data_IF_293113879581
#
_entry.id   IF_293113879581
#
_cell.length_a   1.000
_cell.length_b   1.000
_cell.length_c   1.000
_cell.angle_alpha   90.00
_cell.angle_beta   90.00
_cell.angle_gamma   90.00
#
_symmetry.space_group_name_H-M   'P 1'
#
loop_
_entity.id
_entity.type
_entity.pdbx_description
1 polymer ?
#
# COMPACT_ATOMS: atom_id res chain seq x y z
N UNK A 1 -19.08 -23.14 8.98
CA UNK A 1 -20.12 -22.42 8.54
C UNK A 1 -19.94 -20.98 8.03
N UNK A 2 -19.87 -20.74 7.20
CA UNK A 2 -19.47 -19.19 6.64
C UNK A 2 -21.02 -18.26 7.28
N UNK A 3 -20.39 -17.23 8.18
CA UNK A 3 -21.63 -16.15 8.08
C UNK A 3 -21.57 -15.55 7.12
N UNK A 4 -22.77 -14.74 7.21
CA UNK A 4 -23.00 -13.61 6.28
C UNK A 4 -21.96 -12.67 6.09
N UNK A 5 -21.04 -12.37 4.67
CA UNK A 5 -20.63 -11.38 4.54
C UNK A 5 -20.97 -10.03 5.67
N UNK A 6 -20.34 -9.63 5.91
CA UNK A 6 -20.28 -8.42 6.85
C UNK A 6 -20.63 -6.83 5.80
N UNK A 7 -22.10 -6.92 6.40
CA UNK A 7 -22.50 -5.39 5.69
C UNK A 7 -21.40 -4.03 6.07
N UNK A 8 -21.92 -3.13 4.83
CA UNK A 8 -21.20 -2.02 5.16
C UNK A 8 -21.56 -0.96 5.97
N UNK A 9 -21.54 -1.19 7.46
CA UNK A 9 -22.43 -0.40 8.37
C UNK A 9 -21.33 -0.12 9.68
N UNK A 10 -22.18 0.82 10.79
CA UNK A 10 -21.42 1.30 12.05
C UNK A 10 -21.30 0.19 12.45
N UNK A 11 -19.81 -0.62 13.01
CA UNK A 11 -19.50 -1.87 13.92
C UNK A 11 -19.11 -3.26 12.83
N UNK A 12 -19.28 -2.75 12.12
CA UNK A 12 -18.94 -3.98 11.03
C UNK A 12 -17.56 -3.82 11.06
N UNK A 13 -16.91 -5.53 10.92
CA UNK A 13 -15.62 -5.61 11.19
C UNK A 13 -15.08 -6.15 10.05
N UNK A 14 -13.79 -5.95 9.47
CA UNK A 14 -12.82 -6.42 8.24
C UNK A 14 -11.47 -6.75 8.94
N UNK A 15 -11.10 -7.79 8.61
CA UNK A 15 -9.75 -8.39 8.40
C UNK A 15 -8.77 -8.71 7.55
N UNK A 16 -7.67 -8.26 7.26
CA UNK A 16 -6.54 -8.45 6.60
C UNK A 16 -5.71 -9.31 7.18
N UNK A 17 -5.02 -9.57 6.02
CA UNK A 17 -3.87 -10.54 6.32
C UNK A 17 -2.54 -10.54 5.58
N UNK A 18 -1.44 -10.23 5.53
CA UNK A 18 -0.29 -10.90 4.73
C UNK A 18 0.47 -11.80 4.57
N UNK A 19 1.24 -12.45 4.33
CA UNK A 19 2.24 -13.55 4.08
C UNK A 19 2.78 -13.12 2.99
N UNK A 20 4.44 -14.05 3.37
CA UNK A 20 5.20 -14.12 1.87
C UNK A 20 6.40 -15.17 2.92
N UNK A 21 6.56 -16.20 1.71
CA UNK A 21 7.30 -17.28 2.46
C UNK A 21 6.55 -18.01 3.33
N UNK A 22 5.61 -18.19 3.75
CA UNK A 22 4.81 -18.83 4.50
C UNK A 22 4.73 -17.99 6.34
N UNK A 23 5.36 -16.90 5.96
CA UNK A 23 5.13 -16.22 7.37
C UNK A 23 4.10 -15.14 7.00
N UNK A 24 3.50 -15.55 8.14
CA UNK A 24 2.72 -13.69 8.44
C UNK A 24 3.59 -12.75 9.10
N UNK A 25 3.23 -11.22 8.09
CA UNK A 25 3.93 -10.43 7.71
C UNK A 25 2.96 -9.17 8.74
N UNK A 26 2.07 -8.87 8.22
CA UNK A 26 1.38 -7.98 8.89
C UNK A 26 -0.31 -8.55 9.12
N UNK A 27 -1.05 -8.19 9.86
CA UNK A 27 -2.50 -8.15 9.96
C UNK A 27 -3.37 -6.95 10.78
N UNK A 28 -4.70 -7.03 10.20
CA UNK A 28 -5.23 -5.43 10.36
C UNK A 28 -6.77 -6.01 10.45
N UNK A 29 -7.33 -5.44 11.69
CA UNK A 29 -8.64 -5.99 11.76
C UNK A 29 -9.08 -3.89 11.87
N UNK A 30 -10.36 -3.70 10.72
CA UNK A 30 -11.14 -2.55 10.42
C UNK A 30 -12.25 -2.71 11.37
N UNK A 31 -12.63 -1.37 12.12
CA UNK A 31 -14.16 -1.27 12.94
C UNK A 31 -14.69 -0.16 12.27
N UNK A 32 -15.63 -0.43 11.44
CA UNK A 32 -16.30 0.86 10.57
C UNK A 32 -16.90 1.46 11.90
N UNK A 33 -16.80 2.96 11.74
CA UNK A 33 -17.51 3.91 12.48
C UNK A 33 -18.78 4.43 11.77
N UNK A 34 -18.67 5.26 10.61
CA UNK A 34 -19.35 5.89 10.03
C UNK A 34 -19.24 6.00 8.46
N UNK A 35 -20.32 6.64 7.28
CA UNK A 35 -19.43 7.26 6.40
C UNK A 35 -18.90 8.55 5.82
N UNK A 36 -17.84 8.00 5.56
CA UNK A 36 -16.78 9.85 5.26
C UNK A 36 -17.07 9.88 4.05
N UNK A 37 -16.81 11.48 4.32
CA UNK A 37 -16.83 12.48 2.62
C UNK A 37 -15.67 11.94 1.95
N UNK A 38 -14.46 11.80 2.40
CA UNK A 38 -12.78 11.36 2.21
C UNK A 38 -11.99 9.88 2.55
N UNK A 39 -11.33 9.66 1.72
CA UNK A 39 -10.32 8.36 2.31
C UNK A 39 -9.19 8.35 2.83
N UNK A 40 -9.51 9.40 3.43
CA UNK A 40 -7.91 9.85 4.07
C UNK A 40 -6.35 10.71 3.38
N UNK A 41 -5.62 10.73 3.38
CA UNK A 41 -4.59 11.95 2.40
C UNK A 41 -4.02 10.76 1.74
N UNK A 42 -3.55 9.42 2.03
CA UNK A 42 -2.46 8.57 1.30
C UNK A 42 -2.48 7.73 -0.05
N UNK A 43 -3.81 8.07 -0.57
CA UNK A 43 -4.40 7.57 -0.95
C UNK A 43 -4.52 8.10 -2.58
N UNK A 44 -4.34 9.91 -2.83
CA UNK A 44 -4.47 10.75 -3.17
C UNK A 44 -3.22 11.15 -4.33
N UNK A 45 -2.41 11.39 -3.51
CA UNK A 45 -0.90 11.75 -4.14
C UNK A 45 -0.32 10.76 -5.26
N UNK A 46 0.61 11.43 -5.93
CA UNK A 46 1.44 10.64 -7.20
C UNK A 46 2.43 10.32 -6.51
N UNK A 47 2.48 8.73 -7.03
CA UNK A 47 3.58 8.07 -6.41
C UNK A 47 5.06 7.95 -6.78
N UNK A 48 5.83 7.89 -5.93
CA UNK A 48 7.30 7.94 -5.96
C UNK A 48 8.01 6.65 -6.54
N UNK A 49 8.48 6.16 -7.58
CA UNK A 49 8.91 4.73 -7.34
C UNK A 49 10.45 4.53 -8.29
N UNK A 50 10.97 3.63 -7.67
CA UNK A 50 12.31 3.12 -8.20
C UNK A 50 12.58 2.42 -9.93
N UNK A 51 12.83 2.70 -10.28
CA UNK A 51 12.90 1.39 -11.77
C UNK A 51 14.06 1.57 -11.54
N UNK A 52 14.28 -0.49 -10.70
CA UNK A 52 16.07 -0.92 -11.22
C UNK A 52 15.82 -1.89 -11.52
N UNK A 53 16.97 -2.25 -12.57
CA UNK A 53 17.01 -3.81 -13.36
C UNK A 53 18.77 -3.74 -13.28
N UNK A 54 19.27 -4.46 -12.27
CA UNK A 54 20.53 -4.84 -12.66
C UNK A 54 21.05 -5.56 -13.31
N UNK A 55 22.18 -4.96 -14.14
CA UNK A 55 22.90 -5.71 -14.98
C UNK A 55 23.10 -7.00 -15.15
N UNK A 56 23.21 -7.71 -15.75
CA UNK A 56 23.98 -8.64 -16.22
C UNK A 56 25.38 -8.75 -16.75
N UNK A 57 26.15 -8.07 -17.40
CA UNK A 57 27.56 -7.78 -17.12
C UNK A 57 28.44 -7.89 -16.15
N UNK A 58 29.37 -8.86 -16.52
CA UNK A 58 30.30 -9.19 -14.99
C UNK A 58 31.12 -7.13 -14.73
N UNK A 59 31.04 -7.04 -13.66
CA UNK A 59 31.70 -5.98 -12.91
C UNK A 59 30.92 -4.55 -13.15
N UNK A 60 29.43 -4.98 -13.99
CA UNK A 60 28.70 -3.43 -13.99
C UNK A 60 27.64 -3.18 -13.10
N UNK A 61 27.63 -2.20 -12.43
CA UNK A 61 25.82 -1.98 -11.67
C UNK A 61 24.61 -2.05 -11.85
N UNK A 62 23.62 -0.89 -12.08
CA UNK A 62 22.27 -1.11 -13.04
C UNK A 62 21.98 -0.78 -14.20
N UNK A 63 21.69 -1.67 -15.09
CA UNK A 63 21.09 -1.51 -16.60
C UNK A 63 19.84 -0.54 -16.67
N UNK A 64 19.49 -0.35 -15.58
CA UNK A 64 18.18 0.79 -15.20
C UNK A 64 18.25 1.50 -13.66
N UNK A 65 18.40 2.55 -13.89
CA UNK A 65 18.51 3.15 -12.61
C UNK A 65 17.55 4.63 -12.75
N UNK A 66 16.20 4.64 -12.43
CA UNK A 66 15.67 6.11 -12.31
C UNK A 66 14.65 5.90 -11.02
N UNK A 67 14.83 7.77 -10.83
CA UNK A 67 13.28 7.58 -9.92
C UNK A 67 12.04 8.08 -10.37
N UNK A 68 11.00 7.37 -10.58
CA UNK A 68 9.96 7.85 -12.01
C UNK A 68 9.07 8.64 -10.40
N UNK A 69 7.71 9.50 -10.93
CA UNK A 69 6.87 9.58 -10.32
C UNK A 69 5.28 8.75 -11.76
N UNK A 70 4.24 8.23 -10.96
CA UNK A 70 3.30 7.38 -11.23
C UNK A 70 2.25 7.95 -10.36
N UNK A 71 1.33 8.24 -11.03
CA UNK A 71 -0.44 8.78 -10.72
C UNK A 71 -1.79 8.11 -11.23
N UNK A 72 -2.88 8.20 -11.11
CA UNK A 72 -3.66 8.02 -11.81
C UNK A 72 -4.13 9.30 -12.73
N UNK A 73 -4.39 8.66 -14.51
CA UNK A 73 -5.37 9.50 -15.31
C UNK A 73 -6.52 9.72 -14.93
N UNK A 74 -7.58 8.81 -14.26
CA UNK A 74 -9.21 8.87 -14.25
C UNK A 74 -8.78 7.89 -12.59
N UNK A 75 -10.33 8.34 -11.85
CA UNK A 75 -10.23 7.70 -10.66
C UNK A 75 -12.07 7.35 -11.05
N UNK A 76 -12.53 6.41 -10.07
CA UNK A 76 -13.91 6.32 -9.94
C UNK A 76 -13.76 5.38 -7.99
N UNK A 77 -14.46 5.98 -7.53
CA UNK A 77 -14.85 5.32 -6.22
C UNK A 77 -16.09 5.60 -5.35
N UNK A 78 -16.12 4.19 -4.59
CA UNK A 78 -17.99 4.13 -4.05
C UNK A 78 -17.82 4.86 -2.28
N UNK A 79 -18.86 4.84 -1.99
CA UNK A 79 -18.74 5.74 -0.62
C UNK A 79 -17.60 5.43 0.21
N UNK A 80 -16.69 5.98 0.43
CA UNK A 80 -15.91 5.74 2.20
C UNK A 80 -16.48 5.59 3.24
N UNK A 81 -16.29 4.70 3.79
CA UNK A 81 -16.24 4.84 5.35
C UNK A 81 -15.36 4.76 6.02
N UNK A 82 -15.02 5.62 7.69
CA UNK A 82 -13.97 5.74 8.35
C UNK A 82 -14.36 4.89 9.58
N UNK A 83 -13.18 4.38 10.26
CA UNK A 83 -13.06 3.24 10.88
C UNK A 83 -11.63 3.30 12.15
N UNK A 84 -11.63 2.29 13.42
CA UNK A 84 -10.70 2.28 13.63
C UNK A 84 -9.73 1.07 13.37
N UNK A 85 -8.28 1.32 13.73
CA UNK A 85 -7.67 0.25 13.05
C UNK A 85 -6.84 -0.27 14.05
N UNK A 86 -6.92 -1.91 14.41
CA UNK A 86 -5.78 -3.04 14.96
C UNK A 86 -4.90 -3.02 13.87
N UNK A 87 -3.46 -2.75 14.16
CA UNK A 87 -2.29 -3.07 13.15
C UNK A 87 -1.61 -3.60 13.92
N UNK A 88 -0.70 -4.85 13.18
CA UNK A 88 0.43 -5.30 13.84
C UNK A 88 1.66 -5.79 12.67
N UNK A 89 2.39 -5.75 12.91
CA UNK A 89 3.47 -6.29 12.00
C UNK A 89 4.50 -7.56 12.69
N UNK A 90 5.00 -7.86 12.26
CA UNK A 90 5.60 -9.42 12.29
C UNK A 90 6.73 -9.41 11.89
N UNK A 91 8.02 -9.58 12.40
CA UNK A 91 9.45 -10.04 11.98
C UNK A 91 9.38 -11.38 11.49
N UNK A 92 10.15 -11.25 9.83
CA UNK A 92 10.54 -12.35 9.19
C UNK A 92 11.94 -12.48 8.66
N UNK A 93 12.53 -13.71 8.30
CA UNK A 93 14.13 -13.33 8.32
C UNK A 93 14.65 -12.92 6.51
N UNK A 94 13.62 -13.06 5.95
CA UNK A 94 14.01 -12.47 4.38
C UNK A 94 13.31 -11.02 4.13
N UNK A 95 12.46 -10.60 5.16
CA UNK A 95 11.79 -9.40 4.67
C UNK A 95 11.63 -8.23 6.12
N UNK A 96 11.64 -6.83 5.75
CA UNK A 96 12.17 -6.12 6.39
C UNK A 96 10.67 -4.88 6.85
N UNK A 97 9.68 -5.25 6.27
CA UNK A 97 8.42 -4.36 6.73
C UNK A 97 8.21 -3.82 8.20
N UNK A 98 8.61 -4.82 9.18
CA UNK A 98 8.68 -4.42 10.68
C UNK A 98 9.01 -3.69 10.92
N UNK A 99 10.32 -3.33 10.37
CA UNK A 99 11.24 -2.23 10.87
C UNK A 99 10.47 -0.96 10.76
N UNK A 100 9.51 -0.36 9.79
CA UNK A 100 8.27 0.24 9.53
C UNK A 100 7.37 0.66 11.41
N UNK A 101 7.94 0.83 11.93
CA UNK A 101 7.41 0.94 13.15
C UNK A 101 5.91 1.62 13.85
N UNK A 102 4.88 0.63 13.99
CA UNK A 102 3.48 1.55 14.03
C UNK A 102 3.63 2.17 15.12
N UNK A 103 4.21 3.70 15.42
CA UNK A 103 3.80 4.69 17.03
C UNK A 103 2.19 4.98 16.84
N UNK A 104 1.31 4.84 15.96
CA UNK A 104 0.04 5.62 16.29
C UNK A 104 -0.92 5.28 14.84
N UNK A 105 -2.28 4.29 15.23
CA UNK A 105 -2.73 4.13 13.89
C UNK A 105 -3.61 5.58 13.74
N UNK A 106 -4.00 6.31 13.30
CA UNK A 106 -5.01 7.44 13.32
C UNK A 106 -5.85 7.12 12.25
N UNK A 107 -6.18 6.34 11.85
CA UNK A 107 -7.68 6.09 11.74
C UNK A 107 -7.95 4.86 9.97
N UNK A 108 -8.96 4.36 10.33
CA UNK A 108 -8.89 2.50 8.96
C UNK A 108 -10.09 2.96 8.15
N UNK A 109 -9.82 3.25 6.69
CA UNK A 109 -10.42 3.32 5.56
C UNK A 109 -10.96 2.01 4.98
N UNK A 110 -12.14 2.36 4.44
CA UNK A 110 -13.04 0.99 3.46
C UNK A 110 -13.48 1.78 2.96
N UNK A 111 -13.39 1.47 1.45
CA UNK A 111 -13.86 2.06 0.11
C UNK A 111 -13.13 0.85 -1.39
N UNK A 112 -14.60 0.95 -1.95
CA UNK A 112 -13.72 0.47 -3.30
C UNK A 112 -13.55 1.48 -4.31
N UNK A 113 -12.30 1.06 -4.84
CA UNK A 113 -11.52 1.90 -5.85
C UNK A 113 -11.67 1.25 -7.44
N UNK A 114 -11.49 2.44 -8.44
CA UNK A 114 -11.41 1.74 -9.64
C UNK A 114 -10.15 3.29 -10.18
N UNK A 115 -9.29 2.72 -10.59
CA UNK A 115 -8.45 3.85 -10.85
C UNK A 115 -7.82 2.81 -12.75
N UNK A 116 -7.58 4.21 -13.54
CA UNK A 116 -6.88 4.41 -15.15
C UNK A 116 -5.62 4.84 -14.47
N UNK A 117 -3.96 3.80 -14.93
CA UNK A 117 -2.73 4.32 -15.21
C UNK A 117 -2.28 4.33 -16.48
N UNK A 118 -2.25 5.38 -17.36
CA UNK A 118 -2.31 5.48 -18.70
C UNK A 118 -0.44 6.04 -18.98
N UNK A 119 0.21 6.14 -17.54
CA UNK A 119 1.76 6.64 -17.89
C UNK A 119 2.50 6.74 -16.33
N UNK A 120 3.35 7.19 -16.43
CA UNK A 120 4.23 7.95 -15.39
C UNK A 120 5.45 9.56 -16.13
N UNK A 121 6.15 9.89 -15.20
CA UNK A 121 7.18 10.91 -15.63
C UNK A 121 8.42 10.40 -15.17
N UNK A 122 9.55 10.37 -15.69
CA UNK A 122 11.00 10.23 -15.24
C UNK A 122 11.20 11.65 -14.24
N UNK A 123 11.68 11.76 -13.35
CA UNK A 123 12.22 12.71 -12.11
C UNK A 123 13.86 12.95 -12.16
N UNK A 124 14.31 11.24 -12.34
CA UNK A 124 15.60 11.88 -12.39
C UNK A 124 16.23 10.53 -12.72
N UNK A 125 17.41 10.08 -13.37
CA UNK A 125 18.15 8.88 -13.48
C UNK A 125 19.59 8.60 -12.94
N UNK A 126 20.14 7.76 -12.54
CA UNK A 126 21.48 7.15 -11.89
C UNK A 126 21.08 7.50 -10.53
N UNK A 127 20.05 7.35 -10.01
CA UNK A 127 20.17 8.34 -8.57
C UNK A 127 20.28 7.42 -7.33
N UNK A 128 20.96 5.62 -7.76
CA UNK A 128 21.18 5.28 -7.08
C UNK A 128 22.47 5.08 -6.40
N UNK A 129 23.18 5.90 -7.24
CA UNK A 129 24.68 6.01 -6.99
C UNK A 129 25.42 4.48 -7.11
N UNK A 130 25.15 3.57 -7.57
CA UNK A 130 25.23 2.11 -7.74
C UNK A 130 26.45 2.17 -9.26
N UNK A 131 27.32 1.71 -9.29
CA UNK A 131 28.39 1.83 -10.18
C UNK A 131 28.62 0.55 -10.46
#
# INVERSE_FOLDING_TARGET
PYGPAPRIEAGARFGATLAAADRRLAQAVVTLREPSETNGFVNAHPMAHHRWLPSIEKGKGLALDELIETGAASFEGGQPWVGDAELELFEAPTEELARLEIHEPIAAYYRQVGVVWDGGRLLESGTSGAE
#
